data_IF_425530129203
#
_entry.id   IF_425530129203
#
_cell.length_a   1.000
_cell.length_b   1.000
_cell.length_c   1.000
_cell.angle_alpha   90.00
_cell.angle_beta   90.00
_cell.angle_gamma   90.00
#
_symmetry.space_group_name_H-M   'P 1'
#
loop_
_entity.id
_entity.type
_entity.pdbx_description
1 polymer ?
#
# COMPACT_ATOMS: atom_id res chain seq x y z
N UNK A 1 6.12 -6.75 -11.71
CA UNK A 1 7.02 -6.06 -10.81
C UNK A 1 8.56 -6.24 -11.23
N UNK A 2 8.63 -7.87 -11.22
CA UNK A 2 9.97 -8.64 -11.24
C UNK A 2 10.66 -7.55 -12.86
N UNK A 3 9.54 -7.43 -13.78
CA UNK A 3 10.63 -6.71 -14.60
C UNK A 3 11.31 -5.48 -14.85
N UNK A 4 10.50 -4.76 -13.64
CA UNK A 4 10.48 -3.51 -13.24
C UNK A 4 11.73 -3.32 -11.63
N UNK A 5 11.69 -4.47 -11.26
CA UNK A 5 12.66 -4.83 -9.55
C UNK A 5 12.77 -6.07 -9.67
N UNK A 6 13.87 -6.45 -10.63
CA UNK A 6 14.58 -7.83 -10.75
C UNK A 6 14.94 -7.89 -9.29
N UNK A 7 15.52 -7.74 -8.53
CA UNK A 7 15.44 -8.53 -6.88
C UNK A 7 14.46 -9.13 -6.35
N UNK A 8 12.61 -8.78 -6.75
CA UNK A 8 12.15 -9.52 -6.74
C UNK A 8 11.11 -10.49 -7.42
N UNK A 9 11.71 -11.12 -8.71
CA UNK A 9 11.68 -11.89 -9.21
C UNK A 9 11.06 -13.27 -8.36
N UNK A 10 10.56 -13.61 -8.94
CA UNK A 10 10.27 -14.80 -8.19
C UNK A 10 9.88 -15.07 -6.64
N UNK A 11 10.02 -13.69 -5.85
CA UNK A 11 9.51 -13.60 -4.69
C UNK A 11 7.51 -12.89 -4.40
N UNK A 12 7.66 -12.75 -5.69
CA UNK A 12 5.70 -12.09 -5.32
C UNK A 12 4.97 -12.57 -6.25
N UNK A 13 3.68 -12.98 -5.66
CA UNK A 13 2.69 -13.94 -6.46
C UNK A 13 1.80 -12.58 -6.08
N UNK A 14 0.88 -12.24 -7.36
CA UNK A 14 -0.11 -11.83 -6.65
C UNK A 14 -1.34 -11.58 -7.76
N UNK A 15 -2.29 -11.51 -7.26
CA UNK A 15 -3.89 -11.70 -8.32
C UNK A 15 -4.83 -10.36 -8.62
N UNK A 16 -5.15 -10.07 -8.91
CA UNK A 16 -6.69 -9.01 -9.00
C UNK A 16 -8.33 -9.68 -9.30
N UNK A 17 -8.59 -9.05 -7.78
CA UNK A 17 -10.19 -9.15 -7.71
C UNK A 17 -11.09 -8.09 -8.81
N UNK A 18 -11.56 -8.24 -9.30
CA UNK A 18 -13.00 -6.77 -9.86
C UNK A 18 -14.26 -7.18 -9.03
N UNK A 19 -14.54 -5.83 -8.66
CA UNK A 19 -15.54 -5.72 -7.87
C UNK A 19 -16.17 -4.66 -8.25
N UNK A 20 -17.75 -5.05 -7.73
CA UNK A 20 -18.70 -4.40 -8.20
C UNK A 20 -18.55 -2.69 -7.51
N UNK A 21 -18.05 -2.06 -7.33
CA UNK A 21 -17.88 -0.92 -7.03
C UNK A 21 -17.03 0.47 -8.57
N UNK A 22 -17.50 1.41 -8.17
CA UNK A 22 -17.76 2.85 -8.98
C UNK A 22 -15.97 2.58 -9.57
N UNK A 23 -15.12 2.82 -8.78
CA UNK A 23 -14.09 3.52 -8.51
C UNK A 23 -13.16 3.54 -7.35
N UNK A 24 -11.91 3.23 -7.25
CA UNK A 24 -11.15 2.87 -5.73
C UNK A 24 -10.69 1.28 -5.81
N UNK A 25 -10.04 1.22 -5.32
CA UNK A 25 -8.68 -0.05 -5.59
C UNK A 25 -8.15 -0.29 -3.88
N UNK A 26 -8.00 -1.23 -3.44
CA UNK A 26 -7.23 -1.77 -2.64
C UNK A 26 -6.06 -2.82 -2.73
N UNK A 27 -4.96 -2.89 -2.59
CA UNK A 27 -3.61 -3.30 -2.13
C UNK A 27 -3.77 -4.02 -0.75
N UNK A 28 -4.05 -5.41 -0.94
CA UNK A 28 -3.98 -6.60 0.23
C UNK A 28 -2.57 -7.19 0.29
N UNK A 29 -1.94 -6.52 1.03
CA UNK A 29 0.01 -6.82 0.98
C UNK A 29 0.31 -7.91 2.12
N UNK A 30 0.37 -9.21 2.12
CA UNK A 30 1.18 -10.16 2.74
C UNK A 30 2.69 -10.32 2.75
N UNK A 31 3.50 -9.67 3.46
CA UNK A 31 5.07 -10.29 3.39
C UNK A 31 6.14 -10.71 4.22
N UNK A 32 6.57 -11.65 4.25
CA UNK A 32 7.80 -12.01 5.45
C UNK A 32 8.43 -10.70 4.97
N UNK A 33 9.51 -10.09 6.00
CA UNK A 33 10.96 -9.10 6.48
C UNK A 33 11.65 -10.18 6.72
N UNK A 34 12.86 -9.57 6.88
CA UNK A 34 14.14 -10.02 7.71
C UNK A 34 14.37 -10.01 9.11
N UNK A 35 13.69 -8.18 9.12
CA UNK A 35 13.83 -8.14 10.50
C UNK A 35 12.58 -8.16 11.55
N UNK A 36 12.84 -8.55 12.88
CA UNK A 36 11.30 -8.66 13.53
C UNK A 36 11.22 -7.25 13.70
N UNK A 37 9.67 -7.31 13.86
CA UNK A 37 9.31 -5.34 14.23
C UNK A 37 7.76 -5.58 14.64
N UNK A 38 7.01 -4.80 14.97
CA UNK A 38 5.89 -4.53 15.68
C UNK A 38 4.90 -3.39 14.79
N UNK A 39 3.69 -3.74 14.90
CA UNK A 39 2.67 -2.46 14.13
C UNK A 39 2.76 -1.32 14.76
N UNK A 40 3.50 -1.12 16.00
CA UNK A 40 3.11 0.17 15.90
C UNK A 40 4.42 0.68 15.46
N UNK A 41 5.60 -0.11 15.64
CA UNK A 41 6.91 0.66 14.50
C UNK A 41 6.44 0.04 12.86
N UNK A 42 5.61 -0.58 11.98
CA UNK A 42 5.57 -0.41 11.09
C UNK A 42 4.67 0.53 10.81
N UNK A 43 3.50 1.43 11.34
CA UNK A 43 2.69 2.54 11.15
C UNK A 43 3.45 3.79 11.66
N UNK A 44 4.48 3.67 12.69
CA UNK A 44 5.64 4.78 12.38
C UNK A 44 6.70 4.83 11.16
N UNK A 45 6.82 3.94 11.01
CA UNK A 45 7.57 4.29 9.53
C UNK A 45 6.96 4.83 8.71
N UNK A 46 5.11 4.30 8.05
CA UNK A 46 4.72 5.17 7.54
C UNK A 46 4.41 6.48 7.70
N UNK A 47 3.89 7.20 9.07
CA UNK A 47 3.56 7.93 9.19
C UNK A 47 4.66 9.03 9.23
N UNK A 48 5.72 8.54 9.36
CA UNK A 48 7.24 9.31 9.61
C UNK A 48 7.34 9.84 7.94
N UNK A 49 7.28 8.73 6.97
CA UNK A 49 7.72 9.15 5.96
C UNK A 49 6.47 9.41 4.53
N UNK A 50 5.07 9.67 5.47
CA UNK A 50 3.84 9.87 4.51
C UNK A 50 4.43 10.75 3.80
N UNK A 51 3.87 10.92 2.08
CA UNK A 51 4.25 12.26 1.38
C UNK A 51 3.01 12.09 0.69
N UNK A 52 2.96 12.79 -0.69
CA UNK A 52 2.26 13.16 -1.68
C UNK A 52 1.95 12.03 -2.80
N UNK A 53 2.72 10.69 -2.45
CA UNK A 53 3.08 9.73 -2.97
C UNK A 53 2.16 8.66 -2.68
N UNK A 54 2.64 8.52 -0.99
CA UNK A 54 1.83 7.46 -0.11
C UNK A 54 1.46 8.00 1.06
N UNK A 55 0.38 8.45 1.35
CA UNK A 55 0.08 8.52 2.31
C UNK A 55 -0.37 7.54 3.70
N UNK A 56 -0.43 8.35 4.59
CA UNK A 56 -0.86 7.06 5.73
C UNK A 56 -2.16 7.82 6.63
N UNK A 57 -3.16 6.81 7.11
CA UNK A 57 -4.26 7.24 7.98
C UNK A 57 -4.57 6.48 9.13
N UNK A 58 -4.98 6.62 9.69
CA UNK A 58 -5.61 5.96 11.37
C UNK A 58 -7.24 6.10 11.06
N UNK A 59 -7.83 6.89 10.32
CA UNK A 59 -9.30 6.90 10.21
C UNK A 59 -10.18 5.83 9.31
N UNK A 60 -11.44 5.58 10.29
CA UNK A 60 -12.02 4.61 9.48
C UNK A 60 -12.18 4.88 8.29
N UNK A 61 -11.45 4.94 7.49
CA UNK A 61 -11.75 4.74 5.67
C UNK A 61 -12.68 3.63 5.15
N UNK A 62 -13.47 3.75 3.75
CA UNK A 62 -13.70 2.86 3.27
C UNK A 62 -13.89 3.20 1.69
N UNK A 63 -13.83 2.43 0.96
CA UNK A 63 -13.45 2.31 -0.69
C UNK A 63 -14.48 3.70 -1.11
N UNK A 64 -15.27 4.22 -0.79
CA UNK A 64 -16.27 5.53 -1.23
C UNK A 64 -14.99 7.01 -0.62
N UNK A 65 -14.34 6.91 0.03
CA UNK A 65 -13.41 7.76 0.76
C UNK A 65 -12.21 7.94 0.00
N UNK A 66 -12.00 7.31 -0.52
CA UNK A 66 -10.74 7.38 -1.39
C UNK A 66 -11.07 7.62 -3.13
N UNK A 67 -12.35 7.72 -3.81
CA UNK A 67 -12.66 8.38 -4.60
C UNK A 67 -11.94 9.90 -4.48
N UNK A 68 -11.36 10.22 -5.90
CA UNK A 68 -10.71 11.39 -6.05
C UNK A 68 -9.56 11.78 -5.34
N UNK A 69 -9.27 10.67 -4.89
CA UNK A 69 -7.96 10.96 -4.01
C UNK A 69 -6.64 10.71 -5.24
N UNK A 70 -5.58 11.68 -5.05
CA UNK A 70 -4.61 12.39 -5.48
C UNK A 70 -3.37 11.99 -5.27
N UNK A 71 -3.30 11.42 -4.15
CA UNK A 71 -2.22 10.03 -3.47
C UNK A 71 -2.06 8.98 -4.51
N UNK A 72 -0.89 8.78 -4.61
CA UNK A 72 -0.75 7.00 -5.19
C UNK A 72 -1.47 6.04 -4.16
N UNK A 73 -1.44 5.99 -2.99
CA UNK A 73 -1.44 5.15 -2.06
C UNK A 73 -2.27 5.43 -0.95
N UNK A 74 -3.29 5.42 0.02
CA UNK A 74 -3.24 5.39 1.31
C UNK A 74 -3.19 4.27 2.08
N UNK A 75 -2.00 4.54 3.06
CA UNK A 75 -2.07 3.08 4.03
C UNK A 75 -3.07 3.26 5.07
N UNK A 76 -3.52 1.96 5.10
CA UNK A 76 -4.81 1.86 6.29
C UNK A 76 -4.15 1.31 7.70
N UNK A 77 -3.48 2.21 8.65
CA UNK A 77 -2.72 1.67 10.17
C UNK A 77 -3.99 1.29 11.02
N UNK A 78 -5.37 1.06 10.57
CA UNK A 78 -6.30 0.10 11.81
C UNK A 78 -6.15 -1.51 11.27
N UNK A 79 -5.74 -1.54 9.72
CA UNK A 79 -5.26 -2.61 8.99
C UNK A 79 -4.26 -3.51 8.91
N UNK A 80 -2.95 -2.43 9.83
CA UNK A 80 -1.98 -3.52 9.87
C UNK A 80 -1.96 -4.33 10.33
N UNK A 81 -1.38 -5.28 10.47
CA UNK A 81 -1.44 -6.57 11.40
C UNK A 81 -0.27 -7.11 11.43
N UNK A 82 -0.01 -8.22 12.34
CA UNK A 82 1.39 -8.77 12.26
C UNK A 82 1.09 -10.06 12.63
N UNK A 83 0.86 -11.45 12.02
CA UNK A 83 1.44 -13.07 12.67
C UNK A 83 2.29 -13.70 12.59
N UNK A 84 3.05 -14.39 13.78
CA UNK A 84 3.72 -14.75 13.86
C UNK A 84 3.91 -16.32 13.99
N UNK A 85 4.73 -17.31 13.40
CA UNK A 85 4.29 -18.17 13.08
C UNK A 85 5.98 -18.81 13.06
N UNK A 86 6.30 -19.71 14.22
CA UNK A 86 7.96 -20.59 14.27
C UNK A 86 8.75 -19.56 14.42
N UNK A 87 8.80 -18.95 14.74
CA UNK A 87 9.82 -17.74 14.90
C UNK A 87 9.69 -16.45 13.37
N UNK A 88 8.92 -16.91 12.44
CA UNK A 88 8.85 -15.74 11.03
C UNK A 88 7.81 -15.19 11.26
N UNK A 89 7.60 -13.44 10.78
CA UNK A 89 6.74 -12.58 10.79
C UNK A 89 5.73 -12.50 9.54
N UNK A 90 4.87 -13.08 9.59
CA UNK A 90 3.76 -12.14 8.12
C UNK A 90 3.62 -11.03 8.76
N UNK A 91 3.79 -10.11 8.15
CA UNK A 91 3.11 -8.68 8.07
C UNK A 91 1.99 -8.45 7.31
N UNK A 92 1.42 -8.34 7.38
CA UNK A 92 -0.10 -7.73 6.44
C UNK A 92 -0.19 -5.94 6.51
N UNK A 93 -0.03 -5.36 5.21
CA UNK A 93 -0.54 -4.18 5.33
C UNK A 93 -1.08 -3.78 4.37
N UNK A 94 -2.08 -2.63 4.17
CA UNK A 94 -3.38 -2.31 3.39
C UNK A 94 -3.61 -0.88 3.20
N UNK A 95 -3.51 -0.72 1.97
CA UNK A 95 -3.46 0.62 1.30
C UNK A 95 -4.65 0.93 0.35
N UNK A 96 -5.04 1.68 0.25
CA UNK A 96 -6.32 2.40 -0.84
C UNK A 96 -5.76 2.97 -1.95
N UNK A 97 -6.55 3.03 -2.95
CA UNK A 97 -6.10 3.98 -4.03
C UNK A 97 -7.07 4.09 -4.37
N UNK A 98 -6.96 5.74 -5.24
CA UNK A 98 -7.83 5.82 -7.02
C UNK A 98 -7.11 5.53 -7.97
N UNK A 99 -7.54 4.23 -9.23
CA UNK A 99 -6.94 3.77 -9.80
C UNK A 99 -6.75 4.87 -10.80
N UNK A 100 -7.28 5.85 -11.31
CA UNK A 100 -7.58 7.24 -11.83
C UNK A 100 -7.21 8.28 -11.58
N UNK A 101 -7.94 8.91 -10.38
CA UNK A 101 -7.10 9.92 -10.17
C UNK A 101 -5.75 9.95 -9.48
N UNK A 102 -5.51 8.67 -8.92
CA UNK A 102 -3.60 8.81 -8.12
C UNK A 102 -2.72 8.52 -9.12
N UNK A 103 -3.26 8.07 -10.09
CA UNK A 103 -2.42 7.13 -11.35
C UNK A 103 -2.25 8.70 -12.12
N UNK A 104 -3.40 9.44 -12.47
CA UNK A 104 -3.08 10.40 -13.43
C UNK A 104 -2.15 11.72 -12.53
N UNK A 105 -1.99 11.94 -11.05
CA UNK A 105 -1.30 13.00 -10.77
C UNK A 105 0.20 11.98 -10.18
N UNK A 106 0.64 10.79 -10.20
CA UNK A 106 2.05 10.20 -10.21
C UNK A 106 2.52 10.23 -11.87
N UNK A 107 1.42 10.53 -12.86
CA UNK A 107 2.31 10.41 -14.22
C UNK A 107 2.52 12.26 -14.50
N UNK A 108 1.98 12.83 -13.22
CA UNK A 108 2.27 14.34 -13.74
C UNK A 108 3.49 14.63 -12.75
N UNK A 109 3.80 14.01 -11.53
CA UNK A 109 4.58 14.03 -10.96
C UNK A 109 5.99 13.07 -11.32
N UNK A 110 5.75 12.13 -12.09
CA UNK A 110 7.16 11.92 -12.77
C UNK A 110 7.78 12.87 -13.96
N UNK A 111 6.40 13.48 -14.58
CA UNK A 111 6.99 14.45 -15.68
C UNK A 111 7.64 15.84 -15.24
N UNK A 112 7.87 15.86 -14.01
CA UNK A 112 7.96 17.01 -13.27
C UNK A 112 9.63 16.72 -13.18
N UNK A 113 9.70 15.84 -13.01
CA UNK A 113 11.02 15.20 -12.66
C UNK A 113 12.36 15.08 -13.34
N UNK A 114 11.58 15.03 -15.00
CA UNK A 114 12.64 14.98 -16.30
C UNK A 114 12.79 15.84 -16.24
#
# INVERSE_FOLDING_TARGET
IGKVLPELEGLILGSAIRVPVSDGSLVDLVVEVEKHTSKEEINKTFKKNSNETLEYTEDPIVSSDIISSTCGATVDGNLTNIIEVNGKQLIHVVAWYDNEMGYSYQMVRTLREL
#
